data_IF_629453143004
#
_entry.id   IF_629453143004
#
_cell.length_a   1.000
_cell.length_b   1.000
_cell.length_c   1.000
_cell.angle_alpha   90.00
_cell.angle_beta   90.00
_cell.angle_gamma   90.00
#
_symmetry.space_group_name_H-M   'P 1'
#
loop_
_entity.id
_entity.type
_entity.pdbx_description
1 polymer ?
#
# COMPACT_ATOMS: atom_id res chain seq x y z
N UNK A 1 -58.94 14.29 -58.76
CA UNK A 1 -57.41 14.52 -57.95
C UNK A 1 -57.24 14.87 -56.64
N UNK A 2 -56.97 13.68 -55.79
CA UNK A 2 -55.58 13.92 -55.14
C UNK A 2 -55.59 14.62 -53.76
N UNK A 3 -55.37 13.65 -52.80
CA UNK A 3 -54.09 12.74 -52.75
C UNK A 3 -54.34 11.85 -51.22
N UNK A 4 -54.25 11.07 -50.98
CA UNK A 4 -53.91 10.18 -50.23
C UNK A 4 -52.59 10.43 -49.31
N UNK A 5 -51.94 10.56 -47.86
CA UNK A 5 -50.66 9.91 -48.03
C UNK A 5 -50.52 10.40 -46.17
N UNK A 6 -49.73 9.30 -45.65
CA UNK A 6 -49.46 7.97 -44.93
C UNK A 6 -49.62 7.58 -43.47
N UNK A 7 -49.85 6.48 -42.93
CA UNK A 7 -49.48 6.15 -41.82
C UNK A 7 -48.18 6.67 -41.60
N UNK A 8 -48.05 6.66 -40.27
CA UNK A 8 -46.55 6.35 -39.01
C UNK A 8 -46.97 5.30 -38.34
N UNK A 9 -46.98 4.37 -38.70
CA UNK A 9 -46.34 3.12 -37.55
C UNK A 9 -45.09 3.48 -36.60
N UNK A 10 -45.92 3.82 -35.33
CA UNK A 10 -44.56 3.93 -34.28
C UNK A 10 -44.35 2.70 -33.62
N UNK A 11 -43.60 1.77 -33.99
CA UNK A 11 -42.76 0.66 -33.73
C UNK A 11 -41.58 1.27 -32.57
N UNK A 12 -42.10 1.38 -31.51
CA UNK A 12 -40.93 1.46 -30.51
C UNK A 12 -40.17 0.34 -29.87
N UNK A 13 -39.72 -0.10 -30.11
CA UNK A 13 -38.66 -1.00 -29.50
C UNK A 13 -38.58 -1.00 -28.21
N UNK A 14 -39.04 -1.46 -27.32
CA UNK A 14 -38.86 -1.75 -25.79
C UNK A 14 -37.85 -2.77 -25.97
N UNK A 15 -36.81 -2.44 -25.90
CA UNK A 15 -35.40 -2.81 -25.79
C UNK A 15 -35.10 -2.73 -23.84
N UNK A 16 -36.45 -3.60 -23.56
CA UNK A 16 -36.19 -3.66 -21.78
C UNK A 16 -34.58 -4.06 -21.60
N UNK A 17 -34.03 -3.08 -21.20
CA UNK A 17 -32.55 -3.86 -20.33
C UNK A 17 -32.67 -4.33 -19.13
N UNK A 18 -33.12 -5.74 -19.46
CA UNK A 18 -33.06 -6.92 -18.60
C UNK A 18 -31.73 -6.90 -17.80
N UNK A 19 -31.97 -6.30 -15.91
CA UNK A 19 -31.05 -6.34 -15.17
C UNK A 19 -30.69 -7.29 -15.54
N UNK A 20 -29.13 -7.59 -15.88
CA UNK A 20 -28.59 -8.55 -15.87
C UNK A 20 -28.52 -9.16 -14.50
N UNK A 21 -28.91 -10.05 -13.60
CA UNK A 21 -28.90 -10.58 -12.15
C UNK A 21 -27.24 -11.20 -12.30
N UNK A 22 -26.55 -10.99 -11.81
CA UNK A 22 -25.28 -11.71 -11.26
C UNK A 22 -25.79 -13.21 -11.04
N UNK A 23 -25.27 -13.93 -11.77
CA UNK A 23 -25.58 -14.98 -12.11
C UNK A 23 -24.20 -15.65 -11.06
N UNK A 24 -24.69 -17.23 -9.80
CA UNK A 24 -23.56 -18.13 -9.13
C UNK A 24 -22.91 -18.86 -10.39
N UNK A 25 -21.71 -19.53 -10.63
CA UNK A 25 -20.94 -20.15 -11.59
C UNK A 25 -20.03 -21.00 -11.00
N UNK A 26 -20.43 -22.34 -10.75
CA UNK A 26 -19.81 -23.60 -10.25
C UNK A 26 -18.92 -23.78 -11.13
N UNK A 27 -17.15 -23.41 -10.62
CA UNK A 27 -15.98 -24.33 -11.44
C UNK A 27 -16.02 -25.64 -11.13
N UNK A 28 -16.11 -26.69 -11.50
CA UNK A 28 -15.77 -27.93 -10.73
C UNK A 28 -14.42 -28.44 -10.62
N UNK A 29 -13.81 -29.49 -10.21
CA UNK A 29 -12.83 -29.82 -10.40
C UNK A 29 -12.70 -30.55 -11.70
N UNK A 30 -11.63 -30.01 -12.20
CA UNK A 30 -10.91 -30.03 -13.73
C UNK A 30 -11.66 -29.53 -14.66
N UNK A 31 -12.33 -28.56 -14.44
CA UNK A 31 -13.45 -27.51 -15.19
C UNK A 31 -12.36 -26.48 -15.32
N UNK A 32 -11.80 -25.47 -16.39
CA UNK A 32 -11.00 -24.93 -16.68
C UNK A 32 -11.65 -23.66 -16.48
N UNK A 33 -11.24 -22.48 -15.39
CA UNK A 33 -12.02 -21.62 -14.57
C UNK A 33 -11.48 -20.59 -15.99
N UNK A 34 -10.84 -20.62 -16.96
CA UNK A 34 -10.91 -19.51 -18.43
C UNK A 34 -12.09 -19.71 -18.89
N UNK A 35 -12.98 -20.77 -19.31
CA UNK A 35 -13.62 -21.14 -20.04
C UNK A 35 -14.97 -20.53 -19.34
N UNK A 36 -14.72 -20.60 -17.82
CA UNK A 36 -16.10 -20.43 -17.05
C UNK A 36 -15.89 -18.70 -17.33
N UNK A 37 -15.09 -18.06 -17.42
CA UNK A 37 -14.83 -16.79 -17.23
C UNK A 37 -15.29 -15.96 -18.17
N UNK A 38 -15.06 -16.99 -19.78
CA UNK A 38 -14.64 -16.43 -21.24
C UNK A 38 -16.77 -16.38 -21.10
N UNK A 39 -17.43 -17.14 -20.23
CA UNK A 39 -18.89 -17.48 -20.69
C UNK A 39 -19.46 -16.88 -19.46
N UNK A 40 -19.03 -16.23 -18.95
CA UNK A 40 -19.71 -15.07 -17.73
C UNK A 40 -20.40 -13.81 -18.38
N UNK A 41 -21.12 -13.07 -17.07
CA UNK A 41 -21.42 -11.85 -17.89
C UNK A 41 -20.77 -10.72 -16.59
N UNK A 42 -21.23 -9.75 -17.09
CA UNK A 42 -20.65 -8.89 -15.83
C UNK A 42 -21.27 -8.60 -14.51
N UNK A 43 -21.09 -9.01 -13.61
CA UNK A 43 -21.69 -9.50 -11.96
C UNK A 43 -21.21 -10.56 -11.56
N UNK A 44 -21.20 -11.53 -12.39
CA UNK A 44 -21.05 -13.31 -12.12
C UNK A 44 -20.58 -12.82 -10.80
N UNK A 45 -20.69 -14.39 -10.04
CA UNK A 45 -20.23 -14.67 -9.05
C UNK A 45 -19.37 -15.89 -9.45
N UNK A 46 -18.04 -16.18 -9.67
CA UNK A 46 -17.39 -18.10 -10.05
C UNK A 46 -17.04 -18.44 -8.50
N UNK A 47 -17.65 -19.19 -8.46
CA UNK A 47 -17.34 -20.21 -7.20
C UNK A 47 -16.43 -21.48 -7.57
N UNK A 48 -15.34 -21.56 -7.41
CA UNK A 48 -14.11 -22.26 -7.61
C UNK A 48 -13.75 -23.78 -6.58
N UNK A 49 -14.16 -24.75 -7.20
CA UNK A 49 -13.61 -25.93 -6.54
C UNK A 49 -12.27 -25.48 -5.99
N UNK A 50 -11.71 -26.23 -4.50
CA UNK A 50 -10.18 -26.41 -3.88
C UNK A 50 -9.45 -27.55 -5.10
N UNK A 51 -8.37 -26.81 -5.49
CA UNK A 51 -7.31 -27.01 -6.85
C UNK A 51 -6.29 -26.55 -7.12
N UNK A 52 -5.30 -26.90 -7.85
CA UNK A 52 -4.21 -26.06 -8.44
C UNK A 52 -4.44 -26.02 -10.00
N UNK A 53 -5.00 -25.10 -10.70
CA UNK A 53 -5.34 -24.18 -11.49
C UNK A 53 -4.23 -24.01 -12.70
N UNK A 54 -3.24 -24.26 -13.32
CA UNK A 54 -2.11 -23.72 -14.04
C UNK A 54 -2.58 -23.18 -15.22
N UNK A 55 -3.63 -21.84 -14.69
CA UNK A 55 -3.98 -21.55 -15.72
C UNK A 55 -3.82 -19.65 -15.57
N UNK A 56 -3.31 -19.05 -16.89
CA UNK A 56 -4.00 -17.62 -16.45
C UNK A 56 -4.84 -17.10 -17.22
N UNK A 57 -5.74 -16.18 -15.86
CA UNK A 57 -6.75 -16.23 -16.60
C UNK A 57 -6.94 -14.51 -16.86
N UNK A 58 -7.50 -14.04 -17.76
CA UNK A 58 -8.13 -13.13 -18.54
C UNK A 58 -9.57 -13.15 -18.23
N UNK A 59 -9.12 -11.21 -17.62
CA UNK A 59 -10.57 -11.21 -17.04
C UNK A 59 -11.27 -9.77 -18.36
N UNK A 60 -11.88 -9.94 -19.47
CA UNK A 60 -11.96 -8.62 -20.60
C UNK A 60 -13.36 -8.17 -20.81
N UNK A 61 -13.40 -6.89 -20.32
CA UNK A 61 -14.90 -5.97 -20.64
C UNK A 61 -15.41 -6.41 -19.30
N UNK A 62 -16.02 -7.31 -18.45
CA UNK A 62 -16.51 -8.12 -17.46
C UNK A 62 -16.00 -7.81 -15.82
N UNK A 63 -17.02 -7.51 -15.26
CA UNK A 63 -16.55 -7.51 -13.97
C UNK A 63 -16.71 -8.58 -13.12
N UNK A 64 -16.51 -9.48 -12.32
CA UNK A 64 -16.56 -10.42 -11.84
C UNK A 64 -16.00 -11.02 -10.52
N UNK A 65 -16.51 -11.33 -9.55
CA UNK A 65 -15.85 -12.43 -8.26
C UNK A 65 -15.65 -13.36 -8.71
N UNK A 66 -14.49 -13.77 -8.14
CA UNK A 66 -14.06 -15.17 -8.32
C UNK A 66 -13.63 -15.36 -6.44
N UNK A 67 -14.03 -16.44 -6.19
CA UNK A 67 -13.55 -17.12 -4.50
C UNK A 67 -13.60 -18.54 -4.76
N UNK A 68 -13.28 -19.22 -3.90
CA UNK A 68 -13.09 -20.59 -3.51
C UNK A 68 -14.84 -21.11 -3.16
N UNK A 69 -15.19 -22.44 -3.56
CA UNK A 69 -16.06 -23.10 -2.13
C UNK A 69 -15.50 -23.52 -1.13
N UNK A 70 -16.54 -22.80 -0.06
CA UNK A 70 -16.36 -23.28 1.40
C UNK A 70 -15.15 -22.89 1.80
N UNK A 71 -14.48 -21.95 1.62
CA UNK A 71 -12.99 -21.34 2.01
C UNK A 71 -12.26 -21.93 1.80
N UNK A 72 -12.19 -23.40 1.26
CA UNK A 72 -11.26 -23.97 -0.09
C UNK A 72 -9.81 -23.07 -0.51
N UNK A 73 -8.84 -23.74 -0.47
CA UNK A 73 -7.33 -23.24 -1.46
C UNK A 73 -7.79 -23.54 -2.49
N UNK A 74 -7.96 -22.36 -3.75
CA UNK A 74 -7.88 -21.92 -5.02
C UNK A 74 -6.62 -21.46 -5.38
N UNK A 75 -5.47 -22.15 -6.13
CA UNK A 75 -4.19 -22.10 -6.64
C UNK A 75 -4.43 -21.60 -8.55
N UNK A 76 -4.17 -20.35 -9.22
CA UNK A 76 -4.25 -20.24 -10.31
C UNK A 76 -2.60 -19.67 -10.87
N UNK A 77 -1.87 -19.65 -12.05
CA UNK A 77 -0.85 -19.25 -12.10
C UNK A 77 -1.20 -17.50 -12.05
N UNK A 78 -1.85 -16.51 -13.33
CA UNK A 78 -1.94 -15.70 -13.01
C UNK A 78 -3.18 -14.54 -13.18
N UNK A 79 -3.39 -13.64 -13.04
CA UNK A 79 -5.02 -13.23 -13.31
C UNK A 79 -4.91 -11.59 -13.82
N UNK A 80 -5.09 -11.31 -14.44
CA UNK A 80 -5.03 -10.10 -16.00
C UNK A 80 -6.81 -9.85 -16.19
N UNK A 81 -6.68 -8.56 -15.90
CA UNK A 81 -8.06 -7.47 -15.65
C UNK A 81 -7.95 -6.61 -16.63
N UNK A 82 -8.57 -6.67 -17.70
CA UNK A 82 -8.52 -5.27 -18.80
C UNK A 82 -10.25 -5.11 -18.96
N UNK A 83 -10.24 -3.67 -18.53
CA UNK A 83 -11.06 -2.37 -18.89
C UNK A 83 -12.61 -3.19 -18.65
N UNK A 84 -12.53 -3.60 -17.06
CA UNK A 84 -13.62 -4.14 -16.54
C UNK A 84 -15.11 -3.75 -16.97
N UNK A 85 -14.73 -2.32 -16.85
CA UNK A 85 -16.04 -1.70 -16.46
C UNK A 85 -16.86 -1.44 -15.14
N UNK A 86 -15.96 -1.79 -14.50
CA UNK A 86 -16.40 -2.12 -12.86
C UNK A 86 -15.37 -2.78 -12.11
N UNK A 87 -15.60 -3.44 -11.38
CA UNK A 87 -14.88 -3.77 -9.93
C UNK A 87 -14.41 -5.71 -10.71
N UNK A 88 -13.36 -5.94 -10.76
CA UNK A 88 -13.08 -7.72 -10.71
C UNK A 88 -12.52 -7.66 -9.31
N UNK A 89 -12.96 -8.95 -8.51
CA UNK A 89 -13.01 -9.09 -6.98
C UNK A 89 -12.31 -10.51 -7.09
N UNK A 90 -10.79 -10.70 -6.56
CA UNK A 90 -10.72 -11.71 -5.75
C UNK A 90 -10.71 -11.89 -4.56
N UNK A 91 -11.07 -13.44 -4.00
CA UNK A 91 -11.65 -13.76 -2.75
C UNK A 91 -10.82 -14.76 -2.11
N UNK A 92 -9.88 -15.16 -0.92
CA UNK A 92 -8.93 -15.86 -0.92
C UNK A 92 -8.81 -16.91 -1.90
N UNK A 93 -7.78 -16.43 -2.78
CA UNK A 93 -6.94 -17.18 -4.06
C UNK A 93 -5.42 -16.92 -4.24
N UNK A 94 -5.22 -17.82 -4.36
CA UNK A 94 -3.69 -17.83 -4.11
C UNK A 94 -2.95 -17.53 -6.22
N UNK A 95 -2.08 -16.99 -5.99
CA UNK A 95 -1.95 -16.11 -7.53
C UNK A 95 -0.05 -16.80 -7.41
N UNK A 96 0.45 -17.31 -8.39
CA UNK A 96 1.49 -17.67 -8.03
C UNK A 96 2.46 -16.57 -9.26
N UNK A 97 1.94 -16.09 -9.97
CA UNK A 97 2.56 -14.65 -10.29
C UNK A 97 2.02 -13.38 -9.87
N UNK A 98 1.36 -12.55 -11.38
CA UNK A 98 1.16 -11.42 -10.89
C UNK A 98 -0.21 -11.27 -11.13
N UNK A 99 -0.78 -10.46 -10.52
CA UNK A 99 -2.12 -9.65 -11.02
C UNK A 99 -2.51 -8.46 -11.02
N UNK A 100 -2.52 -8.25 -12.07
CA UNK A 100 -2.51 -6.68 -13.38
C UNK A 100 -3.70 -6.70 -13.30
N UNK A 101 -4.75 -5.20 -13.23
CA UNK A 101 -5.66 -4.77 -13.47
C UNK A 101 -5.07 -3.54 -14.36
N UNK A 102 -5.72 -3.23 -15.69
CA UNK A 102 -5.68 -2.36 -16.69
C UNK A 102 -6.92 -1.67 -17.13
N UNK A 103 -6.95 -0.35 -16.69
CA UNK A 103 -8.40 0.14 -17.35
C UNK A 103 -9.39 -0.75 -15.96
N UNK A 104 -9.29 -1.05 -15.02
CA UNK A 104 -10.28 -2.27 -14.25
C UNK A 104 -9.74 -1.49 -12.84
N UNK A 105 -11.13 -1.51 -12.02
CA UNK A 105 -11.16 -1.44 -10.54
C UNK A 105 -10.65 -3.08 -9.96
N UNK A 106 -9.88 -3.05 -9.20
CA UNK A 106 -9.65 -4.34 -8.46
C UNK A 106 -9.55 -4.49 -6.78
N UNK A 107 -10.19 -5.46 -6.47
CA UNK A 107 -10.59 -5.59 -5.37
C UNK A 107 -9.33 -7.42 -4.90
N UNK A 108 -8.73 -7.25 -3.73
CA UNK A 108 -7.81 -8.40 -3.65
C UNK A 108 -8.11 -8.34 -2.02
N UNK A 109 -9.23 -9.37 -1.48
CA UNK A 109 -9.42 -9.77 -0.24
C UNK A 109 -8.98 -11.10 0.46
N UNK A 110 -7.84 -11.56 1.07
CA UNK A 110 -7.66 -12.81 1.89
C UNK A 110 -7.06 -13.08 0.92
N UNK A 111 -6.11 -12.53 0.18
CA UNK A 111 -5.46 -13.08 -1.22
C UNK A 111 -3.63 -13.57 -0.82
N UNK A 112 -3.28 -14.56 -1.39
CA UNK A 112 -1.71 -14.79 -1.37
C UNK A 112 -1.23 -14.51 -3.07
N UNK A 113 -0.24 -13.89 -2.98
CA UNK A 113 0.50 -13.15 -4.38
C UNK A 113 1.95 -13.66 -4.70
N UNK A 114 2.42 -13.71 -5.16
CA UNK A 114 3.44 -14.64 -5.21
C UNK A 114 4.34 -13.31 -5.98
N UNK A 115 3.79 -12.64 -7.04
CA UNK A 115 4.66 -11.67 -7.89
C UNK A 115 4.02 -10.39 -7.68
N UNK A 116 3.94 -9.78 -8.55
CA UNK A 116 3.79 -7.97 -8.24
C UNK A 116 2.17 -7.82 -8.59
N UNK A 117 1.59 -6.72 -8.29
CA UNK A 117 0.19 -6.55 -8.28
C UNK A 117 0.03 -4.94 -8.86
N UNK A 118 -0.44 -4.93 -10.54
CA UNK A 118 -0.56 -3.41 -10.72
C UNK A 118 -1.97 -3.27 -10.81
N UNK A 119 -2.27 -1.87 -10.22
CA UNK A 119 -3.82 -1.31 -10.89
C UNK A 119 -2.74 -0.20 -11.64
N UNK A 120 -2.91 0.21 -13.25
CA UNK A 120 -2.67 0.60 -14.07
C UNK A 120 -2.90 2.41 -13.90
N UNK A 121 -4.06 1.84 -13.65
CA UNK A 121 -4.72 3.48 -14.26
C UNK A 121 -5.69 4.55 -13.44
N UNK A 122 -5.69 5.40 -13.27
CA UNK A 122 -7.01 6.28 -12.41
C UNK A 122 -8.56 6.15 -13.14
N UNK A 123 -8.54 5.50 -14.21
CA UNK A 123 -9.99 6.04 -14.81
C UNK A 123 -9.87 5.26 -16.21
N UNK A 124 -10.94 4.37 -15.91
CA UNK A 124 -11.27 3.63 -17.50
C UNK A 124 -11.63 3.93 -18.33
N UNK A 125 -12.21 3.79 -19.80
CA UNK A 125 -12.08 4.16 -20.92
C UNK A 125 -13.15 4.53 -21.05
N UNK A 126 -14.06 4.24 -20.04
CA UNK A 126 -15.40 5.67 -20.00
C UNK A 126 -15.18 6.64 -19.31
N UNK A 127 -14.21 6.69 -18.81
CA UNK A 127 -13.56 7.86 -18.12
C UNK A 127 -14.31 8.11 -16.67
N UNK A 128 -14.58 7.02 -16.11
CA UNK A 128 -15.04 6.66 -14.81
C UNK A 128 -13.72 6.17 -13.93
N UNK A 129 -13.76 6.84 -12.29
CA UNK A 129 -13.19 6.74 -11.55
C UNK A 129 -12.94 5.03 -11.14
N UNK A 130 -11.43 4.38 -11.26
CA UNK A 130 -11.02 3.21 -10.48
C UNK A 130 -10.86 3.50 -8.95
N UNK A 131 -10.96 2.11 -8.50
CA UNK A 131 -10.77 2.00 -7.00
C UNK A 131 -10.15 0.95 -6.80
N UNK A 132 -8.94 0.58 -5.60
CA UNK A 132 -8.65 -0.12 -5.43
C UNK A 132 -8.94 -0.97 -3.90
N UNK A 133 -8.64 -1.74 -3.49
CA UNK A 133 -9.42 -2.48 -2.37
C UNK A 133 -8.54 -3.84 -2.17
N UNK A 134 -7.17 -3.48 -1.34
CA UNK A 134 -6.84 -4.52 -0.91
C UNK A 134 -6.57 -4.95 0.33
N UNK A 135 -7.14 -6.27 0.87
CA UNK A 135 -7.19 -6.08 2.31
C UNK A 135 -6.64 -7.06 2.67
N UNK A 136 -6.13 -8.00 4.02
CA UNK A 136 -5.34 -9.34 4.52
C UNK A 136 -5.07 -9.66 3.13
N UNK A 137 -4.11 -9.47 2.31
CA UNK A 137 -3.81 -9.52 1.15
C UNK A 137 -2.17 -9.60 1.72
N UNK A 138 -1.26 -10.77 1.19
CA UNK A 138 -0.10 -10.96 0.95
C UNK A 138 0.61 -10.73 -0.63
N UNK A 139 1.32 -9.86 -0.86
CA UNK A 139 2.05 -9.63 -2.04
C UNK A 139 3.34 -9.30 -1.60
N UNK A 140 4.26 -11.00 -2.25
CA UNK A 140 5.26 -11.13 -2.47
C UNK A 140 6.23 -10.23 -2.55
N UNK A 141 6.05 -9.25 -3.81
CA UNK A 141 6.77 -8.50 -4.45
C UNK A 141 6.25 -7.10 -4.75
N UNK A 142 6.02 -6.35 -5.57
CA UNK A 142 5.72 -4.92 -5.47
C UNK A 142 4.22 -5.00 -5.79
N UNK A 143 3.71 -3.62 -4.79
CA UNK A 143 2.41 -3.14 -5.18
C UNK A 143 2.57 -2.05 -6.17
N UNK A 144 2.37 -1.98 -7.16
CA UNK A 144 1.89 -0.39 -8.30
C UNK A 144 0.38 -0.03 -8.10
N UNK A 145 -0.19 0.85 -7.66
CA UNK A 145 -1.29 1.56 -7.24
C UNK A 145 -1.72 3.04 -7.86
N UNK A 146 -2.36 3.19 -8.87
CA UNK A 146 -2.71 4.04 -9.49
C UNK A 146 -4.04 4.95 -9.80
N UNK A 147 -4.92 3.74 -9.09
CA UNK A 147 -6.30 3.79 -8.47
C UNK A 147 -6.38 5.35 -8.13
N UNK A 148 -7.88 5.65 -8.93
CA UNK A 148 -7.93 7.23 -8.01
C UNK A 148 -8.00 7.10 -6.47
N UNK A 149 -8.88 6.00 -6.11
CA UNK A 149 -9.04 6.02 -4.53
C UNK A 149 -8.37 4.22 -4.26
N UNK A 150 -7.74 4.43 -3.23
CA UNK A 150 -6.74 3.11 -2.91
C UNK A 150 -7.37 2.90 -1.39
N UNK A 151 -7.82 1.88 -0.81
CA UNK A 151 -8.29 1.35 0.19
C UNK A 151 -6.94 -0.14 0.40
N UNK A 152 -5.08 0.32 1.10
CA UNK A 152 -4.54 -0.69 1.37
C UNK A 152 -4.60 -1.44 3.26
N UNK A 153 -5.29 -2.27 3.34
CA UNK A 153 -5.25 -2.07 4.84
C UNK A 153 -4.92 -3.58 5.19
N UNK A 154 -4.04 -4.09 6.14
CA UNK A 154 -4.19 -5.11 7.12
C UNK A 154 -3.28 -6.16 6.50
N UNK A 155 -2.25 -5.60 5.04
CA UNK A 155 -1.43 -6.58 4.16
C UNK A 155 0.13 -6.72 5.12
N UNK A 156 0.63 -8.04 3.92
CA UNK A 156 2.17 -7.76 3.89
C UNK A 156 2.42 -7.82 2.84
N UNK A 157 3.39 -6.97 2.24
CA UNK A 157 3.68 -6.69 1.01
C UNK A 157 5.48 -5.89 1.57
N UNK A 158 5.78 -6.52 0.45
CA UNK A 158 7.55 -5.77 -0.11
C UNK A 158 7.48 -4.77 -0.27
N UNK A 159 6.83 -4.18 -1.76
CA UNK A 159 7.29 -2.44 -1.99
C UNK A 159 5.73 -2.47 -2.24
N UNK A 160 5.50 -0.66 -2.37
CA UNK A 160 4.50 0.29 -2.96
C UNK A 160 5.11 0.82 -3.64
N UNK A 161 4.36 1.49 -4.81
CA UNK A 161 4.33 2.90 -5.23
C UNK A 161 2.73 3.28 -5.71
N UNK A 162 2.91 4.23 -5.46
CA UNK A 162 0.96 5.23 -5.04
C UNK A 162 0.92 6.03 -5.74
N UNK A 163 -0.07 5.96 -6.35
CA UNK A 163 -0.54 7.56 -6.56
C UNK A 163 -2.43 7.59 -6.32
N UNK A 164 -2.83 9.03 -6.74
CA UNK A 164 -4.14 9.15 -5.84
C UNK A 164 -4.74 9.30 -4.71
N UNK A 165 -5.38 9.12 -4.28
CA UNK A 165 -6.20 9.53 -3.38
C UNK A 165 -6.11 7.74 -2.08
N UNK A 166 -4.98 8.01 -1.23
CA UNK A 166 -4.72 6.48 -0.93
C UNK A 166 -4.54 6.63 0.43
N UNK A 167 -5.29 5.45 1.33
CA UNK A 167 -5.42 5.05 2.67
C UNK A 167 -4.06 3.68 2.91
N UNK A 168 -3.63 3.84 3.60
CA UNK A 168 -2.08 2.80 3.56
C UNK A 168 -2.28 2.48 5.26
N UNK A 169 -3.38 1.73 5.67
CA UNK A 169 -3.37 1.29 7.17
C UNK A 169 -2.95 -0.01 7.62
N UNK A 170 -1.90 -0.11 8.56
CA UNK A 170 -2.02 -1.69 9.46
C UNK A 170 -1.36 -2.66 8.46
N UNK A 171 -0.34 -2.10 7.84
CA UNK A 171 0.18 -3.26 6.92
C UNK A 171 1.79 -3.15 7.44
N UNK A 172 2.19 -5.04 7.15
CA UNK A 172 3.98 -5.24 7.27
C UNK A 172 4.13 -4.78 5.77
N UNK A 173 5.36 -3.87 6.02
CA UNK A 173 5.92 -3.57 4.61
C UNK A 173 7.74 -4.28 5.13
N UNK A 174 7.42 -5.35 4.76
CA UNK A 174 8.62 -6.29 4.92
C UNK A 174 9.57 -6.45 3.93
N UNK A 175 10.81 -5.57 3.69
CA UNK A 175 11.57 -5.19 2.71
C UNK A 175 12.39 -6.53 3.07
N UNK A 176 13.11 -6.95 1.90
CA UNK A 176 15.01 -7.72 1.90
C UNK A 176 15.83 -7.50 1.70
N UNK A 177 16.84 -7.89 1.64
CA UNK A 177 18.16 -7.17 1.51
C UNK A 177 18.02 -7.08 -0.03
N UNK A 178 18.66 -5.76 -0.62
CA UNK A 178 18.85 -5.45 -1.74
C UNK A 178 18.01 -4.16 -1.94
N UNK A 179 17.87 -3.45 -0.77
CA UNK A 179 17.50 -1.88 -0.47
C UNK A 179 16.28 -1.82 -1.28
N UNK A 180 15.88 -0.60 -1.67
CA UNK A 180 15.00 -0.27 -2.59
C UNK A 180 13.75 0.94 -1.44
N UNK A 181 12.44 0.81 -1.56
CA UNK A 181 11.71 1.88 -1.36
C UNK A 181 10.29 0.73 -0.53
N UNK A 182 10.43 1.15 0.34
CA UNK A 182 8.55 0.71 1.35
C UNK A 182 7.67 1.05 0.38
N UNK A 183 7.36 2.41 1.01
CA UNK A 183 6.27 3.08 0.45
C UNK A 183 6.53 4.44 -0.58
N UNK A 184 6.40 4.63 -1.24
CA UNK A 184 7.03 5.48 -2.78
C UNK A 184 5.75 6.61 -2.91
N UNK A 185 5.74 7.20 -2.74
CA UNK A 185 3.83 8.49 -2.77
C UNK A 185 4.76 9.44 -4.02
N UNK A 186 3.66 9.28 -5.15
CA UNK A 186 4.50 10.12 -6.05
C UNK A 186 2.69 10.78 -6.59
N UNK A 187 3.59 12.01 -7.74
CA UNK A 187 2.41 12.81 -8.59
C UNK A 187 1.61 13.86 -7.29
N UNK A 188 1.49 15.25 -8.15
CA UNK A 188 0.70 16.49 -7.54
C UNK A 188 -0.73 16.12 -6.87
N UNK A 189 -1.38 15.04 -8.10
CA UNK A 189 -2.50 15.07 -7.21
C UNK A 189 -3.01 13.84 -6.48
N UNK A 190 -1.70 13.43 -6.10
CA UNK A 190 -2.13 12.46 -4.88
C UNK A 190 -1.92 12.47 -3.61
N UNK A 191 -2.52 12.54 -2.49
CA UNK A 191 -2.84 12.27 -1.33
C UNK A 191 -3.08 11.06 -0.27
N UNK A 192 -1.62 10.72 0.49
CA UNK A 192 -1.69 9.54 0.96
C UNK A 192 -1.63 9.48 2.41
N UNK A 193 -2.33 8.94 2.84
CA UNK A 193 -2.82 8.92 4.31
C UNK A 193 -2.55 7.32 4.60
N UNK A 194 -0.93 7.28 5.33
CA UNK A 194 -0.33 6.50 6.09
C UNK A 194 0.04 5.95 7.49
N UNK A 195 -1.05 5.44 8.07
CA UNK A 195 -0.84 4.88 9.47
C UNK A 195 -0.62 3.68 9.75
N UNK A 196 -0.24 3.64 11.13
CA UNK A 196 -0.42 2.53 11.84
C UNK A 196 0.46 1.09 11.29
N UNK A 197 1.34 1.64 10.45
CA UNK A 197 2.15 0.48 9.52
C UNK A 197 3.38 0.36 10.35
N UNK A 198 4.11 -1.48 10.22
CA UNK A 198 4.89 -1.54 10.23
C UNK A 198 6.20 -1.81 9.01
N UNK A 199 6.95 -1.02 9.15
CA UNK A 199 8.08 -0.67 7.34
C UNK A 199 9.25 -0.88 8.44
N UNK A 200 9.97 -1.98 6.98
CA UNK A 200 11.30 -2.60 7.64
C UNK A 200 12.23 -3.16 6.67
N UNK A 201 13.18 -3.08 6.81
CA UNK A 201 14.07 -4.30 6.38
C UNK A 201 14.21 -3.41 4.98
N UNK A 202 14.26 -2.71 4.46
CA UNK A 202 15.36 -2.14 2.79
C UNK A 202 16.50 -1.77 3.20
N UNK A 203 17.14 -3.13 3.19
CA UNK A 203 19.08 -3.05 3.55
C UNK A 203 19.67 -3.73 2.49
N UNK A 204 21.26 -3.63 2.57
CA UNK A 204 21.89 -4.28 2.33
C UNK A 204 23.05 -3.37 2.47
N UNK A 205 24.64 -4.16 2.01
CA UNK A 205 25.67 -3.85 2.05
C UNK A 205 26.13 -3.77 0.43
N UNK A 206 26.17 -2.44 0.28
CA UNK A 206 26.48 -1.96 -0.98
C UNK A 206 27.95 -1.40 -1.49
N UNK A 207 28.43 -1.90 -2.34
CA UNK A 207 30.05 -1.86 -2.53
C UNK A 207 30.35 -0.85 -3.58
N UNK A 208 29.15 -0.01 -4.17
CA UNK A 208 29.29 1.13 -5.91
C UNK A 208 28.09 2.00 -5.23
N UNK A 209 27.97 3.11 -5.98
CA UNK A 209 27.28 4.01 -6.32
C UNK A 209 25.40 3.66 -6.00
N UNK A 210 25.23 4.04 -4.79
CA UNK A 210 23.26 4.35 -5.14
C UNK A 210 22.80 5.44 -4.52
N UNK A 211 21.52 5.29 -5.28
CA UNK A 211 20.92 6.41 -5.79
C UNK A 211 19.04 6.15 -5.37
N UNK A 212 18.48 6.41 -4.43
CA UNK A 212 17.52 6.23 -3.81
C UNK A 212 16.98 4.81 -3.64
N UNK A 213 17.70 4.32 -2.20
CA UNK A 213 17.51 3.18 -1.79
C UNK A 213 17.42 3.07 -0.60
N UNK A 214 17.20 2.06 0.18
CA UNK A 214 17.19 1.97 1.61
C UNK A 214 16.45 2.48 2.35
N UNK A 215 14.95 3.28 1.79
CA UNK A 215 14.12 4.12 2.61
C UNK A 215 13.06 3.84 2.82
N UNK A 216 12.07 3.85 4.14
CA UNK A 216 11.13 3.33 4.53
C UNK A 216 9.98 3.85 3.57
N UNK A 217 9.61 5.27 3.60
CA UNK A 217 9.05 6.21 2.83
C UNK A 217 9.46 7.06 2.46
N UNK A 218 8.93 6.92 1.06
CA UNK A 218 9.55 8.52 0.18
C UNK A 218 8.09 9.12 -0.39
N UNK A 219 7.80 10.25 0.14
CA UNK A 219 7.12 11.20 -0.95
C UNK A 219 7.68 11.83 -1.50
N UNK A 220 7.38 12.10 -3.08
CA UNK A 220 7.63 12.89 -3.77
C UNK A 220 6.85 13.46 -4.96
N UNK A 221 7.51 13.72 -6.11
CA UNK A 221 6.35 14.73 -7.40
C UNK A 221 5.28 15.51 -6.86
N UNK A 222 5.75 16.03 -5.72
CA UNK A 222 4.47 17.05 -5.54
C UNK A 222 3.66 16.76 -4.59
N UNK A 223 3.27 15.37 -4.04
CA UNK A 223 2.32 14.42 -2.91
C UNK A 223 1.97 15.25 -1.73
N UNK A 224 0.75 14.71 -1.01
CA UNK A 224 0.73 15.32 -0.26
C UNK A 224 0.65 13.85 0.76
N UNK A 225 0.91 13.88 2.00
CA UNK A 225 1.38 13.17 2.63
C UNK A 225 1.39 13.12 4.13
N UNK A 226 0.23 12.28 4.89
CA UNK A 226 -0.25 12.18 6.13
C UNK A 226 0.47 10.91 6.97
N UNK A 227 2.05 11.30 7.17
CA UNK A 227 2.29 10.12 7.86
C UNK A 227 2.59 9.81 9.72
N UNK A 228 1.50 8.68 10.28
CA UNK A 228 0.84 9.29 11.38
C UNK A 228 1.51 7.55 11.65
N UNK A 229 1.61 7.95 13.05
CA UNK A 229 2.17 6.25 13.96
C UNK A 229 2.66 4.94 13.27
N UNK A 230 3.71 5.29 12.69
CA UNK A 230 4.19 4.15 12.17
C UNK A 230 5.57 3.84 12.71
N UNK A 231 5.76 2.81 12.85
CA UNK A 231 6.83 1.92 12.79
C UNK A 231 8.23 1.81 12.15
N UNK A 232 9.23 2.44 11.86
CA UNK A 232 10.00 2.30 10.53
C UNK A 232 11.39 2.01 10.90
N UNK A 233 11.73 1.11 10.53
CA UNK A 233 13.21 0.49 11.08
C UNK A 233 14.54 0.10 10.21
N UNK A 234 15.64 -0.29 10.58
CA UNK A 234 16.33 -1.35 9.65
C UNK A 234 16.39 -0.76 8.28
N UNK A 235 16.57 0.75 7.73
CA UNK A 235 16.40 0.90 6.25
C UNK A 235 17.85 1.71 6.51
N UNK A 236 19.07 0.85 5.47
CA UNK A 236 20.26 1.02 5.68
C UNK A 236 21.23 0.44 4.86
N UNK A 237 22.46 0.98 4.60
CA UNK A 237 23.28 0.66 3.83
C UNK A 237 24.68 0.14 4.45
N UNK A 238 25.07 -0.88 4.26
CA UNK A 238 26.37 -1.11 5.27
C UNK A 238 28.04 -0.98 5.06
N UNK A 239 27.66 -0.46 3.44
CA UNK A 239 28.62 -0.94 2.39
C UNK A 239 29.83 0.67 2.46
N UNK A 240 30.79 0.36 2.65
CA UNK A 240 31.63 1.81 3.21
C UNK A 240 32.58 2.13 2.17
N UNK A 241 32.02 1.52 0.43
CA UNK A 241 32.72 2.31 -0.45
C UNK A 241 31.24 2.81 -2.04
N UNK A 242 31.73 3.98 -2.28
CA UNK A 242 30.67 3.99 -3.10
C UNK A 242 30.05 6.01 -2.84
N UNK A 243 29.41 6.56 -3.65
CA UNK A 243 29.11 7.77 -3.15
C UNK A 243 27.12 7.27 -3.10
N UNK A 244 26.63 7.43 -1.91
CA UNK A 244 25.43 7.28 -1.68
C UNK A 244 24.35 8.61 -2.07
N UNK A 245 23.55 8.21 -3.01
CA UNK A 245 22.56 9.69 -3.17
C UNK A 245 21.33 9.20 -2.42
N UNK A 246 20.14 10.18 -1.38
CA UNK A 246 19.10 10.01 -1.29
C UNK A 246 19.08 8.66 -0.63
N UNK A 247 19.62 8.00 0.38
CA UNK A 247 20.00 6.58 0.83
C UNK A 247 19.75 6.48 2.15
N UNK A 248 19.57 5.47 2.72
CA UNK A 248 19.43 5.41 4.51
C UNK A 248 18.74 5.65 5.12
N UNK A 249 17.32 6.14 5.03
CA UNK A 249 16.54 7.06 5.71
C UNK A 249 15.37 6.31 6.31
N UNK A 250 14.47 6.38 7.29
CA UNK A 250 13.38 6.39 7.36
C UNK A 250 12.46 7.14 6.81
N UNK A 251 12.50 8.07 6.68
CA UNK A 251 11.37 9.30 5.93
C UNK A 251 11.90 9.98 4.91
N UNK A 252 11.87 9.99 4.01
CA UNK A 252 12.59 11.04 3.07
C UNK A 252 11.19 11.73 2.15
N UNK A 253 11.36 13.09 2.28
CA UNK A 253 10.35 14.21 1.62
C UNK A 253 11.43 14.91 0.84
N UNK A 254 11.61 14.10 -0.40
CA UNK A 254 12.05 14.78 -1.71
C UNK A 254 11.30 16.01 -2.13
N UNK A 255 10.33 15.93 -2.43
CA UNK A 255 9.16 17.11 -2.85
C UNK A 255 7.93 16.98 -2.58
N UNK A 256 6.93 18.16 -2.03
CA UNK A 256 5.61 17.70 -1.79
C UNK A 256 5.63 19.09 -1.85
N UNK A 257 3.70 18.85 -1.72
CA UNK A 257 2.71 20.29 -1.51
C UNK A 257 2.16 20.55 -0.10
N UNK A 258 2.81 19.02 0.53
CA UNK A 258 1.88 19.37 2.39
C UNK A 258 2.21 17.95 2.61
N UNK A 259 3.46 17.71 3.59
CA UNK A 259 3.85 16.40 4.05
C UNK A 259 3.24 16.63 5.99
N UNK A 260 3.03 15.87 6.69
CA UNK A 260 2.65 15.81 8.00
C UNK A 260 3.53 14.60 8.21
N UNK A 261 4.06 14.45 8.98
CA UNK A 261 4.80 13.53 10.13
C UNK A 261 4.85 13.40 11.69
N UNK A 262 4.31 12.80 11.89
CA UNK A 262 3.60 12.84 13.23
C UNK A 262 3.73 11.30 14.24
N UNK A 263 3.90 11.57 15.08
CA UNK A 263 3.83 10.05 16.20
C UNK A 263 4.50 8.79 15.32
N UNK A 264 5.68 9.12 14.30
CA UNK A 264 6.56 7.70 14.06
C UNK A 264 7.34 7.63 15.11
N UNK A 265 7.95 5.90 15.38
CA UNK A 265 8.94 5.76 16.04
C UNK A 265 9.63 5.27 14.52
N UNK A 266 11.24 5.71 14.61
CA UNK A 266 12.36 5.75 13.54
C UNK A 266 13.29 5.61 14.22
N UNK A 267 13.95 4.76 13.68
CA UNK A 267 15.41 3.88 13.92
C UNK A 267 16.33 3.06 13.25
N UNK A 268 17.23 2.96 13.28
CA UNK A 268 18.50 2.33 12.60
C UNK A 268 18.10 2.31 11.00
N UNK A 269 18.44 3.38 10.78
CA UNK A 269 18.08 3.80 9.08
C UNK A 269 19.77 4.90 8.66
N UNK A 270 20.06 4.64 7.75
CA UNK A 270 21.81 5.02 7.56
C UNK A 270 22.47 4.82 6.49
N UNK A 271 23.18 5.52 6.22
CA UNK A 271 24.72 5.00 5.36
C UNK A 271 25.82 4.97 5.85
N UNK A 272 26.87 3.72 5.37
CA UNK A 272 28.04 3.44 6.74
C UNK A 272 28.75 4.64 5.47
N UNK A 273 28.99 4.96 4.14
CA UNK A 273 29.73 5.39 3.48
C UNK A 273 29.52 6.81 3.06
N UNK A 274 30.19 7.12 1.93
CA UNK A 274 30.24 8.37 1.30
C UNK A 274 28.73 9.08 0.91
N UNK A 275 27.88 9.92 1.73
CA UNK A 275 26.68 10.09 1.06
C UNK A 275 26.57 11.57 1.24
N UNK A 276 25.54 11.99 0.08
CA UNK A 276 25.38 13.35 -0.16
C UNK A 276 24.24 13.89 0.41
N UNK A 277 23.27 12.88 0.57
CA UNK A 277 21.76 13.12 1.31
C UNK A 277 21.77 11.77 1.61
N UNK A 278 21.42 11.35 3.23
CA UNK A 278 21.13 10.02 3.60
C UNK A 278 21.53 10.23 5.28
N UNK A 279 21.61 9.02 5.74
CA UNK A 279 22.30 8.70 7.28
C UNK A 279 21.66 9.38 8.48
N UNK A 280 20.53 9.98 8.12
CA UNK A 280 19.31 10.67 8.96
C UNK A 280 17.99 9.54 9.23
N UNK A 281 17.23 9.60 9.98
CA UNK A 281 16.08 8.94 10.07
C UNK A 281 14.81 10.01 9.47
N UNK A 282 15.29 10.96 9.50
CA UNK A 282 14.57 11.92 8.32
C UNK A 282 15.20 12.88 7.31
N UNK A 283 14.66 12.97 6.52
CA UNK A 283 14.80 14.36 5.67
C UNK A 283 14.09 15.14 4.75
N UNK A 284 13.93 16.04 4.83
CA UNK A 284 12.38 16.62 4.19
C UNK A 284 12.76 18.23 4.19
N UNK A 285 12.35 18.82 3.63
CA UNK A 285 12.72 19.92 3.18
C UNK A 285 11.82 21.10 4.24
N UNK A 286 11.82 22.69 4.29
CA UNK A 286 11.27 23.18 5.23
C UNK A 286 10.14 23.39 4.79
N UNK A 287 9.77 23.43 3.65
CA UNK A 287 8.63 24.22 3.44
C UNK A 287 7.44 23.05 2.90
N UNK A 288 5.92 23.68 3.36
CA UNK A 288 5.15 22.38 3.26
C UNK A 288 4.97 21.01 4.31
N UNK A 289 6.30 21.21 5.15
CA UNK A 289 6.39 19.92 5.73
C UNK A 289 6.35 20.02 7.70
N UNK A 290 5.36 19.66 8.08
CA UNK A 290 5.47 19.54 9.65
C UNK A 290 5.73 18.28 10.16
N UNK A 291 6.58 17.89 11.13
CA UNK A 291 7.29 17.11 11.74
C UNK A 291 7.32 17.10 13.31
N UNK A 292 6.21 16.47 14.20
CA UNK A 292 6.18 16.58 15.59
C UNK A 292 6.06 15.00 15.90
N UNK A 293 6.53 15.67 17.01
CA UNK A 293 6.34 13.96 18.13
C UNK A 293 6.63 12.82 17.73
N UNK A 294 7.43 12.55 16.78
CA UNK A 294 8.03 11.06 17.00
C UNK A 294 9.14 11.00 17.56
N UNK A 295 9.36 9.40 17.65
CA UNK A 295 10.62 9.19 18.23
C UNK A 295 11.27 8.85 17.72
N UNK A 296 12.72 9.37 17.43
CA UNK A 296 13.32 9.67 16.89
C UNK A 296 15.26 8.70 17.87
N UNK A 297 15.06 7.14 17.56
CA UNK A 297 15.98 6.25 18.28
C UNK A 297 17.23 6.45 17.20
N UNK A 298 18.44 7.13 17.41
CA UNK A 298 19.88 7.06 16.65
C UNK A 298 20.00 5.26 16.27
N UNK A 299 20.11 4.65 17.54
CA UNK A 299 20.50 3.00 17.66
C UNK A 299 21.42 2.25 17.25
N UNK A 300 22.42 3.13 16.56
CA UNK A 300 23.45 2.55 15.99
C UNK A 300 24.52 4.05 15.47
N UNK A 301 26.07 3.65 15.75
CA UNK A 301 26.67 4.25 15.91
C UNK A 301 26.74 5.29 14.21
N UNK A 302 26.14 4.57 12.94
CA UNK A 302 26.71 5.67 12.08
C UNK A 302 25.00 5.94 11.67
N UNK A 303 24.00 5.83 12.31
CA UNK A 303 22.95 6.99 12.29
C UNK A 303 23.65 8.15 12.98
N UNK A 304 23.59 9.18 11.72
CA UNK A 304 23.78 10.93 11.63
C UNK A 304 23.54 11.58 13.38
N UNK A 305 24.60 11.94 14.24
CA UNK A 305 23.98 12.37 15.63
C UNK A 305 22.73 13.44 15.67
N UNK A 306 22.71 14.36 14.66
CA UNK A 306 21.45 15.41 14.01
C UNK A 306 21.11 14.06 13.14
N UNK A 307 19.55 14.42 13.97
CA UNK A 307 18.70 12.45 13.77
C UNK A 307 17.88 13.16 12.53
N UNK A 308 18.05 14.41 11.65
CA UNK A 308 16.93 14.85 10.82
C UNK A 308 18.08 16.10 9.85
N UNK A 309 17.44 16.07 8.58
CA UNK A 309 17.90 17.31 7.83
C UNK A 309 17.00 17.64 6.80
N UNK A 310 17.68 18.47 5.84
CA UNK A 310 16.68 19.08 4.76
C UNK A 310 16.39 20.26 5.09
N UNK A 311 16.26 20.91 6.13
CA UNK A 311 15.70 22.26 6.55
C UNK A 311 14.64 22.25 7.52
N UNK A 312 13.83 20.79 7.92
CA UNK A 312 12.66 21.14 8.47
C UNK A 312 12.79 20.68 9.73
N UNK A 313 12.34 21.32 10.66
CA UNK A 313 12.61 21.95 12.18
C UNK A 313 11.62 20.51 12.25
N UNK A 314 11.77 19.99 13.89
CA UNK A 314 11.56 18.61 14.40
C UNK A 314 10.87 19.76 16.14
N UNK A 315 9.54 19.21 16.33
CA UNK A 315 8.64 19.97 17.54
C UNK A 315 8.54 18.94 18.36
N UNK A 316 8.54 18.85 19.70
CA UNK A 316 7.93 18.13 20.48
C UNK A 316 8.39 16.24 20.45
N UNK A 317 9.49 15.96 19.71
CA UNK A 317 9.80 14.92 19.36
C UNK A 317 10.75 14.51 20.35
N UNK A 318 10.89 13.00 21.24
CA UNK A 318 11.51 12.14 21.82
C UNK A 318 12.86 11.42 20.88
N UNK A 319 13.96 11.77 21.01
CA UNK A 319 15.19 11.64 20.89
C UNK A 319 15.96 10.46 21.69
N UNK A 320 16.12 9.27 21.44
CA UNK A 320 16.67 8.57 22.16
C UNK A 320 18.51 8.30 21.81
N UNK A 321 19.49 7.92 22.51
CA UNK A 321 20.77 8.34 22.10
C UNK A 321 20.80 6.65 21.90
N UNK A 322 22.01 6.26 21.17
CA UNK A 322 22.60 5.59 21.02
C UNK A 322 22.49 3.91 21.75
N UNK A 323 23.39 4.15 23.14
CA UNK A 323 23.30 3.40 23.72
C UNK A 323 22.01 3.02 24.96
N UNK A 324 20.98 3.40 24.41
CA UNK A 324 19.44 3.40 25.35
C UNK A 324 18.95 1.88 25.04
N UNK A 325 18.80 1.11 26.05
CA UNK A 325 17.90 0.07 25.65
C UNK A 325 16.68 0.18 24.75
N UNK A 326 16.38 -0.67 24.06
CA UNK A 326 15.63 -1.06 22.98
C UNK A 326 13.64 -0.75 23.72
N UNK A 327 13.21 0.03 23.27
CA UNK A 327 12.10 0.81 23.42
C UNK A 327 10.65 0.17 22.77
N UNK A 328 11.27 -1.09 21.86
CA UNK A 328 10.90 -2.00 21.45
C UNK A 328 10.85 -3.53 21.43
N UNK A 329 10.17 -4.61 21.46
CA UNK A 329 10.77 -5.84 21.11
C UNK A 329 10.37 -6.54 19.86
N UNK A 330 10.75 -7.60 19.65
CA UNK A 330 11.19 -8.01 18.52
C UNK A 330 10.06 -7.88 17.61
N UNK A 331 8.49 -8.33 18.16
CA UNK A 331 7.58 -7.62 16.93
C UNK A 331 7.13 -6.30 16.89
N UNK A 332 8.09 -5.65 17.64
CA UNK A 332 7.37 -3.80 17.49
C UNK A 332 6.59 -3.39 18.91
N UNK A 333 6.47 -4.19 19.31
CA UNK A 333 5.53 -4.17 21.03
C UNK A 333 6.64 -3.03 21.68
N UNK A 334 5.69 -1.92 22.13
CA UNK A 334 6.34 -0.88 23.09
C UNK A 334 6.67 -1.84 24.41
N UNK A 335 8.14 -1.17 24.94
CA UNK A 335 8.21 -2.00 26.62
C UNK A 335 7.34 -1.26 27.57
N UNK A 336 7.45 -1.80 28.86
CA UNK A 336 6.47 -1.39 29.83
C UNK A 336 6.75 0.29 30.59
N UNK A 337 7.98 0.56 30.04
CA UNK A 337 8.40 1.88 30.29
C UNK A 337 8.42 2.93 28.85
N UNK A 338 7.34 2.73 28.06
CA UNK A 338 7.95 3.13 26.49
C UNK A 338 7.33 4.77 26.93
N UNK A 339 8.74 5.30 26.51
CA UNK A 339 9.13 6.83 26.39
C UNK A 339 8.20 7.65 25.26
N UNK A 340 7.39 6.90 24.73
CA UNK A 340 6.52 7.01 23.27
C UNK A 340 5.17 6.85 23.84
N UNK A 341 5.20 6.32 25.16
CA UNK A 341 3.59 6.55 25.61
C UNK A 341 3.38 8.03 26.51
N UNK A 342 1.39 8.58 25.45
CA UNK A 342 0.74 9.42 25.59
C UNK A 342 1.99 10.56 25.43
N UNK A 343 3.14 10.44 24.13
CA UNK A 343 3.85 11.22 23.86
C UNK A 343 3.41 11.93 22.41
N UNK A 344 2.79 11.66 21.57
CA UNK A 344 1.99 11.51 20.32
C UNK A 344 1.17 13.31 20.01
N UNK A 345 0.91 13.12 18.98
CA UNK A 345 -0.16 14.51 18.74
C UNK A 345 -1.06 14.40 19.96
N UNK A 346 -1.10 16.03 20.47
CA UNK A 346 -2.20 16.49 21.67
C UNK A 346 -3.56 16.18 20.88
N UNK A 347 -4.10 16.52 19.65
CA UNK A 347 -5.83 16.97 19.23
C UNK A 347 -6.00 15.65 19.04
N UNK A 348 -7.09 15.84 20.01
CA UNK A 348 -7.86 14.74 20.46
C UNK A 348 -8.63 13.68 18.98
N UNK A 349 -8.60 14.22 17.93
CA UNK A 349 -8.65 13.18 16.93
C UNK A 349 -7.79 11.99 16.75
N UNK A 350 -6.22 12.48 17.69
CA UNK A 350 -5.60 11.65 17.21
C UNK A 350 -5.75 10.31 18.16
N UNK A 351 -6.77 10.89 19.79
CA UNK A 351 -5.92 9.82 20.88
C UNK A 351 -6.27 8.56 20.82
N UNK A 352 -5.54 7.28 21.74
CA UNK A 352 -5.96 5.96 21.80
C UNK A 352 -6.98 5.71 21.70
N UNK A 353 -7.44 4.44 21.38
CA UNK A 353 -8.62 3.60 21.45
C UNK A 353 -8.96 3.78 23.28
N UNK A 354 -8.51 4.02 24.28
CA UNK A 354 -8.65 4.18 25.50
C UNK A 354 -9.16 5.69 26.14
N UNK A 355 -9.13 6.82 25.16
CA UNK A 355 -9.26 8.46 25.27
C UNK A 355 -7.76 8.55 25.64
N UNK A 356 -6.95 8.32 25.95
CA UNK A 356 -5.47 9.00 26.08
C UNK A 356 -4.93 9.88 24.98
N UNK A 357 -4.25 10.34 25.87
CA UNK A 357 -3.44 11.46 24.42
C UNK A 357 -2.74 9.79 23.40
N UNK A 358 -2.67 10.05 22.31
CA UNK A 358 -2.06 9.10 21.26
C UNK A 358 -0.43 8.87 21.81
N UNK A 359 -0.38 7.36 21.44
CA UNK A 359 1.06 7.09 22.07
C UNK A 359 1.98 7.18 20.62
N UNK A 360 2.93 7.10 20.95
CA UNK A 360 3.96 6.91 19.31
C UNK A 360 4.28 5.67 18.74
N UNK A 361 4.06 5.67 17.43
CA UNK A 361 4.56 4.36 17.34
C UNK A 361 3.18 3.66 16.38
N UNK A 362 3.61 2.05 15.94
CA UNK A 362 2.32 1.77 14.96
C UNK A 362 0.96 1.33 15.59
N UNK A 363 1.15 1.47 17.28
CA UNK A 363 0.19 1.00 18.27
C UNK A 363 -0.24 2.10 19.01
N UNK A 364 -0.23 3.57 18.15
CA UNK A 364 -0.97 4.47 18.52
C UNK A 364 -2.44 5.05 18.14
N UNK A 365 -2.98 6.00 18.67
CA UNK A 365 -4.34 6.05 18.08
C UNK A 365 -5.51 5.36 17.94
N UNK A 366 -6.63 5.61 17.22
CA UNK A 366 -7.49 4.70 17.40
C UNK A 366 -8.42 3.76 15.96
N UNK A 367 -7.24 4.51 15.12
CA UNK A 367 -7.98 4.37 13.91
C UNK A 367 -7.07 3.46 13.11
N UNK A 368 -6.67 1.92 14.28
CA UNK A 368 -6.33 0.43 13.83
C UNK A 368 -7.11 -0.40 14.75
N UNK A 369 -7.47 -2.06 14.13
CA UNK A 369 -7.89 -2.73 14.53
C UNK A 369 -7.15 -3.30 16.05
N UNK A 370 -7.51 -3.43 16.76
CA UNK A 370 -6.54 -3.59 18.45
C UNK A 370 -6.06 -5.13 18.23
N UNK A 371 -6.93 -5.80 17.46
CA UNK A 371 -6.49 -7.17 17.10
C UNK A 371 -5.46 -7.61 16.11
N UNK A 372 -5.60 -6.67 15.35
CA UNK A 372 -4.39 -6.11 14.14
C UNK A 372 -3.46 -7.22 13.57
N UNK A 373 -4.21 -8.23 13.64
CA UNK A 373 -3.38 -9.63 13.11
C UNK A 373 -4.51 -10.48 12.44
N UNK A 374 -3.77 -11.01 11.38
CA UNK A 374 -4.09 -11.98 10.82
C UNK A 374 -4.80 -13.44 11.87
N UNK A 375 -5.59 -13.74 12.00
CA UNK A 375 -6.19 -15.24 11.95
C UNK A 375 -6.22 -16.09 10.61
#
# INVERSE_FOLDING_TARGET
>A
MRTIRPAFLFFGFLAACLPGHAATRIVAANQSIQAVIDGASTGDNLIIWQGVYDEDLVISGKALTLRPLNDGEVQVRSVTANNAGGVVRLSNIRVETDVNATKSSLHLLKCYILGDVTVADAVDDGNNDLQAVILQTTIREKLTCKAKRSWICYNTIRHSYLEGDAEVTGNEFAGREGGGIGIDVNGTATHALIRNNRIRGYKGTFGYDMTAKCIGIRVNGGAKADIVNNLIYDCYDFGSSGIETDCGMGIFVQSTTGAKILGNAIWHCFTLGGNTRGNRLVYAPFANVILKNNLLWRNYGHVHPALIDGGVVSYDSVTLPYNTDAPFDADGHPDANFVGSNAGPTDARYNDHDGTRNDIGMYGGHSYLINGRTT
#
